data_IF_501278890435
#
_entry.id   IF_501278890435
#
_cell.length_a   1.000
_cell.length_b   1.000
_cell.length_c   1.000
_cell.angle_alpha   90.00
_cell.angle_beta   90.00
_cell.angle_gamma   90.00
#
_symmetry.space_group_name_H-M   'P 1'
#
loop_
_entity.id
_entity.type
_entity.pdbx_description
1 polymer ?
#
# COMPACT_ATOMS: atom_id res chain seq x y z
N UNK A 1 21.85 -37.98 19.29
CA UNK A 1 20.31 -37.91 18.30
C UNK A 1 20.68 -36.65 17.36
N UNK A 2 20.90 -37.11 16.00
CA UNK A 2 20.93 -36.18 14.78
C UNK A 2 19.83 -36.09 14.03
N UNK A 3 18.97 -34.16 14.56
CA UNK A 3 17.56 -34.37 13.88
C UNK A 3 18.17 -33.06 12.75
N UNK A 4 19.51 -32.80 12.02
CA UNK A 4 19.89 -32.00 11.07
C UNK A 4 19.36 -31.74 10.09
N UNK A 5 18.66 -32.89 9.71
CA UNK A 5 18.09 -32.81 7.98
C UNK A 5 16.84 -33.08 7.77
N UNK A 6 15.76 -32.43 9.21
CA UNK A 6 14.45 -32.28 8.98
C UNK A 6 14.26 -31.51 7.79
N UNK A 7 12.75 -31.74 7.07
CA UNK A 7 12.29 -31.01 5.92
C UNK A 7 12.54 -29.68 5.96
N UNK A 8 11.81 -29.29 7.90
CA UNK A 8 11.45 -27.97 8.36
C UNK A 8 12.70 -27.63 8.51
N UNK A 9 13.84 -28.39 9.03
CA UNK A 9 15.15 -27.63 8.95
C UNK A 9 16.17 -27.34 7.60
N UNK A 10 15.64 -27.84 6.65
CA UNK A 10 16.14 -27.72 5.57
C UNK A 10 15.11 -26.11 4.26
N UNK A 11 13.77 -25.75 5.00
CA UNK A 11 13.06 -24.76 4.56
C UNK A 11 13.89 -24.05 5.38
N UNK A 12 13.55 -23.98 6.54
CA UNK A 12 14.73 -22.59 7.55
C UNK A 12 15.69 -22.25 7.14
N UNK A 13 16.71 -23.27 6.57
CA UNK A 13 17.98 -22.65 6.34
C UNK A 13 18.22 -22.43 4.96
N UNK A 14 17.05 -22.66 3.73
CA UNK A 14 16.69 -22.02 2.38
C UNK A 14 16.16 -20.44 3.03
N UNK A 15 15.40 -20.47 3.53
CA UNK A 15 14.78 -19.32 4.14
C UNK A 15 15.67 -17.97 4.59
N UNK A 16 16.47 -18.61 5.50
CA UNK A 16 17.70 -18.05 5.75
C UNK A 16 18.66 -17.24 4.96
N UNK A 17 19.10 -18.32 3.97
CA UNK A 17 19.91 -17.91 2.80
C UNK A 17 19.34 -17.07 2.05
N UNK A 18 17.77 -17.49 1.90
CA UNK A 18 17.34 -15.79 0.58
C UNK A 18 17.05 -14.40 1.41
N UNK A 19 17.35 -14.82 2.96
CA UNK A 19 17.00 -13.90 3.76
C UNK A 19 18.56 -12.51 3.85
N UNK A 20 19.46 -13.51 3.89
CA UNK A 20 20.84 -13.45 3.67
C UNK A 20 21.24 -12.63 2.43
N UNK A 21 20.51 -12.88 1.08
CA UNK A 21 21.17 -12.56 0.02
C UNK A 21 20.53 -11.24 -0.23
N UNK A 22 18.93 -10.88 0.54
CA UNK A 22 18.52 -10.08 -0.21
C UNK A 22 19.09 -8.94 0.90
N UNK A 23 19.54 -8.88 2.22
CA UNK A 23 19.95 -8.18 3.30
C UNK A 23 21.43 -7.61 2.01
N UNK A 24 22.29 -8.33 1.74
CA UNK A 24 23.48 -8.02 1.17
C UNK A 24 23.08 -7.10 -0.16
N UNK A 25 21.82 -7.55 -0.94
CA UNK A 25 21.81 -6.73 -1.81
C UNK A 25 21.53 -5.21 -1.71
N UNK A 26 20.82 -5.39 -0.36
CA UNK A 26 20.54 -3.74 0.00
C UNK A 26 21.27 -3.31 0.43
N UNK A 27 22.06 -3.63 1.42
CA UNK A 27 23.48 -3.31 1.45
C UNK A 27 24.32 -2.30 0.63
N UNK A 28 24.33 -2.99 -0.72
CA UNK A 28 24.77 -2.76 -1.58
C UNK A 28 24.14 -1.39 -2.53
N UNK A 29 22.66 -1.49 -2.48
CA UNK A 29 21.70 -0.08 -2.84
C UNK A 29 21.21 0.87 -1.92
N UNK A 30 21.70 0.94 -0.87
CA UNK A 30 21.51 2.36 0.24
C UNK A 30 19.79 2.05 0.49
N UNK A 31 18.73 1.46 -0.21
CA UNK A 31 17.78 1.25 -0.22
C UNK A 31 17.10 0.93 0.89
N UNK A 32 16.21 1.61 2.04
CA UNK A 32 15.85 1.44 3.16
C UNK A 32 14.46 0.13 2.35
N UNK A 33 14.16 -0.79 3.38
CA UNK A 33 13.57 -1.51 3.19
C UNK A 33 11.84 -1.09 3.15
N UNK A 34 11.06 -1.46 1.97
CA UNK A 34 9.70 -1.20 2.47
C UNK A 34 9.48 -2.38 3.01
N UNK A 35 8.94 -1.41 4.59
CA UNK A 35 8.21 -2.54 5.91
C UNK A 35 7.10 -2.40 5.52
N UNK A 36 6.24 -1.41 5.07
CA UNK A 36 4.88 -1.90 4.64
C UNK A 36 4.45 -1.50 2.93
N UNK A 37 4.50 -2.65 2.59
CA UNK A 37 4.42 -3.13 0.74
C UNK A 37 3.45 -2.18 0.83
N UNK A 38 2.43 -2.82 1.27
CA UNK A 38 0.85 -2.72 0.56
C UNK A 38 0.69 -0.84 0.83
N UNK A 39 0.89 -0.14 1.65
CA UNK A 39 0.39 1.46 1.59
C UNK A 39 1.46 1.68 0.45
N UNK A 40 2.90 0.97 0.73
CA UNK A 40 3.83 1.89 -0.34
C UNK A 40 3.28 1.93 -1.96
N UNK A 41 2.17 0.74 -2.46
CA UNK A 41 2.17 0.13 -3.58
C UNK A 41 1.12 1.40 -3.70
N UNK A 42 -0.22 1.58 -2.53
CA UNK A 42 -1.33 2.23 -2.62
C UNK A 42 -1.12 3.74 -2.65
N UNK A 43 0.39 4.18 -2.11
CA UNK A 43 0.93 5.84 -2.06
C UNK A 43 1.38 6.13 -3.50
N UNK A 44 1.90 4.91 -4.49
CA UNK A 44 2.59 4.63 -5.95
C UNK A 44 0.98 4.54 -6.89
N UNK A 45 -0.26 4.31 -6.47
CA UNK A 45 -1.06 4.22 -7.35
C UNK A 45 -1.67 5.68 -7.12
N UNK A 46 -1.63 6.11 -6.02
CA UNK A 46 -1.66 7.81 -6.11
C UNK A 46 -0.84 8.52 -6.82
N UNK A 47 0.52 8.34 -6.70
CA UNK A 47 1.32 8.96 -7.57
C UNK A 47 1.01 9.00 -9.20
N UNK A 48 1.06 7.98 -9.68
CA UNK A 48 0.85 7.74 -10.77
C UNK A 48 -0.76 8.46 -11.44
N UNK A 49 -1.46 7.71 -10.71
CA UNK A 49 -2.72 8.63 -11.12
C UNK A 49 -2.62 10.28 -11.28
N UNK A 50 -2.50 11.21 -10.23
CA UNK A 50 -1.90 12.44 -10.06
C UNK A 50 -0.96 12.56 -11.50
N UNK A 51 -0.29 12.21 -11.99
CA UNK A 51 0.94 12.29 -12.47
C UNK A 51 0.15 11.72 -13.96
N UNK A 52 -1.05 11.39 -14.01
CA UNK A 52 -1.42 11.05 -15.48
C UNK A 52 -2.31 12.13 -15.62
N UNK A 53 -3.14 12.64 -14.34
CA UNK A 53 -3.75 14.31 -14.62
C UNK A 53 -3.18 15.00 -15.10
N UNK A 54 -1.96 15.32 -14.93
CA UNK A 54 -1.05 16.49 -14.86
C UNK A 54 -0.85 16.58 -16.19
N UNK A 55 -0.77 15.44 -16.76
CA UNK A 55 -0.37 15.36 -18.13
C UNK A 55 -1.29 15.83 -19.08
N UNK A 56 -2.90 14.95 -18.90
CA UNK A 56 -3.80 14.66 -19.70
C UNK A 56 -4.52 16.60 -19.46
N UNK A 57 -4.33 17.15 -18.45
CA UNK A 57 -4.64 18.38 -18.63
C UNK A 57 -3.57 19.41 -19.44
N UNK A 58 -2.57 18.75 -20.08
CA UNK A 58 -1.41 19.54 -20.65
C UNK A 58 -1.59 18.94 -22.00
N UNK A 59 -2.01 18.00 -22.70
CA UNK A 59 -2.14 17.46 -23.63
C UNK A 59 -3.45 17.99 -24.64
N UNK A 60 -3.34 19.22 -25.62
CA UNK A 60 -4.39 19.29 -26.33
C UNK A 60 -4.83 18.39 -27.78
N UNK A 61 -5.61 17.88 -27.53
CA UNK A 61 -6.32 17.10 -28.57
C UNK A 61 -6.93 17.36 -29.23
N UNK A 62 -7.37 18.35 -29.56
CA UNK A 62 -7.51 19.49 -30.94
C UNK A 62 -6.63 19.99 -31.87
N UNK A 63 -5.16 19.84 -31.04
CA UNK A 63 -4.19 20.16 -32.31
C UNK A 63 -3.54 18.99 -32.70
N UNK A 64 -4.13 17.71 -32.69
CA UNK A 64 -3.78 16.15 -33.17
C UNK A 64 -3.20 16.68 -34.45
N UNK A 65 -4.19 17.35 -35.10
CA UNK A 65 -3.65 17.36 -36.87
C UNK A 65 -2.79 18.41 -37.16
N UNK A 66 -1.67 18.59 -37.48
CA UNK A 66 -0.86 19.83 -38.04
C UNK A 66 -0.06 18.67 -39.23
N UNK A 67 -0.82 19.15 -40.42
CA UNK A 67 -0.20 18.79 -41.79
C UNK A 67 1.02 19.76 -41.98
N UNK A 68 2.17 19.64 -41.28
CA UNK A 68 3.40 19.89 -41.97
C UNK A 68 3.74 19.78 -43.43
N UNK A 69 4.26 20.37 -44.33
CA UNK A 69 4.64 20.36 -45.47
C UNK A 69 5.98 20.23 -45.83
N UNK A 70 6.94 19.54 -44.95
CA UNK A 70 8.29 19.58 -44.79
C UNK A 70 8.00 18.14 -43.51
N UNK A 71 8.35 16.62 -44.45
CA UNK A 71 7.85 15.24 -44.14
C UNK A 71 9.15 14.80 -42.76
N UNK A 72 8.50 15.16 -41.49
CA UNK A 72 8.79 14.20 -40.43
C UNK A 72 7.42 14.52 -39.63
N UNK A 73 6.65 13.68 -39.55
CA UNK A 73 5.47 13.40 -38.40
C UNK A 73 6.33 13.13 -37.48
N UNK A 74 6.39 14.58 -36.63
CA UNK A 74 6.74 14.61 -34.92
C UNK A 74 5.69 14.58 -34.10
N UNK A 75 5.27 13.28 -33.73
CA UNK A 75 4.16 12.30 -33.00
C UNK A 75 5.05 13.59 -31.59
N UNK A 76 3.65 14.56 -31.62
CA UNK A 76 4.08 15.03 -30.28
C UNK A 76 4.35 14.17 -29.23
N UNK A 77 5.49 14.22 -28.13
CA UNK A 77 5.73 13.88 -27.02
C UNK A 77 4.92 13.31 -26.26
N UNK A 78 4.17 14.44 -25.68
CA UNK A 78 3.23 14.69 -24.81
C UNK A 78 1.76 13.68 -25.09
N UNK A 79 1.77 13.38 -25.94
CA UNK A 79 0.57 12.77 -26.29
C UNK A 79 1.00 10.63 -25.90
N UNK A 80 2.18 10.74 -26.32
CA UNK A 80 2.88 9.50 -26.20
C UNK A 80 3.39 9.49 -24.25
N UNK A 81 3.64 10.24 -23.63
CA UNK A 81 4.05 10.58 -22.52
C UNK A 81 2.58 10.21 -21.53
N UNK A 82 1.43 11.20 -22.08
CA UNK A 82 0.26 10.53 -21.45
C UNK A 82 -0.34 9.05 -21.62
N UNK A 83 0.21 8.92 -23.14
CA UNK A 83 -0.65 7.17 -23.36
C UNK A 83 0.09 6.28 -22.30
N UNK A 84 2.03 6.51 -21.97
CA UNK A 84 2.68 5.67 -21.01
C UNK A 84 2.29 6.26 -19.75
N UNK A 85 1.88 7.04 -19.21
CA UNK A 85 1.00 7.34 -17.79
C UNK A 85 -0.26 6.71 -17.93
N UNK A 86 -0.89 5.87 -19.17
CA UNK A 86 -2.38 5.28 -18.68
C UNK A 86 -1.93 4.29 -18.68
N UNK A 87 -1.26 3.54 -19.03
CA UNK A 87 -0.49 2.38 -19.46
C UNK A 87 -0.34 2.41 -17.78
N UNK A 88 0.39 2.98 -17.31
CA UNK A 88 1.10 2.49 -15.92
C UNK A 88 0.11 3.08 -15.08
N UNK A 89 -1.03 3.53 -14.87
CA UNK A 89 -1.98 3.56 -14.32
C UNK A 89 -2.54 2.26 -14.32
N UNK A 90 -3.16 1.76 -15.35
CA UNK A 90 -3.99 0.32 -15.60
C UNK A 90 -2.90 -0.78 -14.94
N UNK A 91 -1.59 -0.60 -15.73
CA UNK A 91 -0.89 -1.71 -14.48
C UNK A 91 -1.08 -1.71 -12.81
N UNK A 92 -0.98 -0.51 -12.24
CA UNK A 92 -0.64 0.19 -11.02
C UNK A 92 -1.71 -0.63 -10.30
N UNK A 93 -2.98 -0.01 -10.84
CA UNK A 93 -4.47 -0.34 -10.48
C UNK A 93 -4.88 -1.46 -10.62
N UNK A 94 -5.06 -2.44 -11.99
CA UNK A 94 -4.93 -3.63 -11.81
C UNK A 94 -4.21 -4.49 -10.84
N UNK A 95 -2.59 -4.40 -10.47
CA UNK A 95 -2.06 -4.96 -9.49
C UNK A 95 -2.41 -4.68 -7.83
N UNK A 96 -3.30 -3.47 -8.20
CA UNK A 96 -3.77 -3.40 -6.61
C UNK A 96 -4.81 -4.54 -6.28
N UNK A 97 -5.92 -4.21 -7.55
CA UNK A 97 -7.49 -5.24 -7.43
C UNK A 97 -6.97 -6.68 -7.73
N UNK A 98 -5.84 -7.20 -8.25
CA UNK A 98 -5.83 -8.78 -7.80
C UNK A 98 -4.61 -9.06 -6.59
N UNK A 99 -3.86 -8.07 -6.19
CA UNK A 99 -3.63 -8.34 -4.56
C UNK A 99 -4.32 -8.35 -3.42
N UNK A 100 -5.98 -7.92 -4.16
CA UNK A 100 -7.00 -7.54 -2.73
C UNK A 100 -6.85 -6.96 -2.15
N UNK A 101 -5.86 -5.67 -1.57
CA UNK A 101 -4.95 -5.10 -1.26
C UNK A 101 -6.28 -4.17 0.04
N UNK A 102 -7.00 -4.11 -0.73
CA UNK A 102 -7.97 -3.24 0.02
C UNK A 102 -9.19 -4.41 1.19
N UNK A 103 -8.98 -5.25 1.45
CA UNK A 103 -9.51 -6.30 2.03
C UNK A 103 -8.60 -6.71 2.83
N UNK A 104 -7.20 -6.47 2.61
CA UNK A 104 -6.13 -7.24 3.34
C UNK A 104 -5.51 -6.12 4.06
N UNK A 105 -6.02 -5.13 3.76
CA UNK A 105 -5.51 -3.40 4.49
C UNK A 105 -6.66 -3.22 5.72
N UNK A 106 -7.93 -3.28 5.31
CA UNK A 106 -9.05 -3.39 5.68
C UNK A 106 -8.71 -4.54 7.13
N UNK A 107 -8.44 -5.33 6.92
CA UNK A 107 -8.56 -6.63 7.97
C UNK A 107 -7.53 -6.24 8.58
N UNK A 108 -6.10 -5.83 8.48
CA UNK A 108 -5.32 -5.41 9.20
C UNK A 108 -5.56 -4.35 10.27
N UNK A 109 -6.40 -3.55 9.98
CA UNK A 109 -6.85 -2.06 10.67
C UNK A 109 -7.90 -2.57 11.55
N UNK A 110 -8.64 -4.08 10.94
CA UNK A 110 -9.79 -4.38 11.63
C UNK A 110 -9.08 -4.87 13.26
N UNK A 111 -8.10 -5.49 13.06
CA UNK A 111 -7.23 -6.47 13.87
C UNK A 111 -6.26 -5.08 15.01
N UNK A 112 -5.89 -4.44 14.50
CA UNK A 112 -5.38 -2.93 15.27
C UNK A 112 -6.38 -2.63 16.01
N UNK A 113 -7.54 -2.44 15.25
CA UNK A 113 -8.78 -1.80 16.31
C UNK A 113 -9.18 -3.25 17.85
N UNK A 114 -8.80 -4.20 17.52
CA UNK A 114 -9.19 -5.16 18.42
C UNK A 114 -7.82 -4.92 19.35
N UNK A 115 -6.69 -4.88 18.85
CA UNK A 115 -5.30 -4.48 19.83
C UNK A 115 -5.70 -3.19 20.65
N UNK A 116 -5.93 -2.37 20.06
CA UNK A 116 -6.06 -1.27 20.96
C UNK A 116 -6.81 -0.95 22.01
N UNK A 117 -8.64 -1.62 21.68
CA UNK A 117 -9.07 -1.77 22.72
C UNK A 117 -9.12 -2.77 23.62
N UNK A 118 -7.96 -3.54 23.51
CA UNK A 118 -8.30 -4.52 24.49
C UNK A 118 -6.97 -4.14 25.22
N UNK A 119 -5.79 -3.08 24.55
CA UNK A 119 -4.94 -2.69 25.27
C UNK A 119 -5.66 -1.40 26.46
N UNK A 120 -6.27 -0.65 26.07
CA UNK A 120 -7.11 0.26 26.45
C UNK A 120 -8.17 -0.28 27.97
N UNK A 121 -8.55 -1.49 27.79
CA UNK A 121 -9.35 -2.65 28.66
C UNK A 121 -8.06 -2.81 29.50
N UNK A 122 -6.93 -3.45 29.30
CA UNK A 122 -6.13 -3.87 30.12
C UNK A 122 -5.51 -2.41 31.12
N UNK A 123 -4.96 -1.10 30.47
CA UNK A 123 -5.22 0.18 31.20
C UNK A 123 -5.57 0.40 32.13
N UNK A 124 -7.13 0.37 31.71
CA UNK A 124 -8.57 0.27 32.45
C UNK A 124 -8.45 -0.31 33.86
N UNK A 125 -8.18 -2.02 33.93
CA UNK A 125 -8.40 -3.01 34.38
C UNK A 125 -6.96 -3.07 35.47
N UNK A 126 -6.11 -2.31 35.25
CA UNK A 126 -5.09 -2.34 36.19
C UNK A 126 -5.11 -0.80 36.60
N UNK A 127 -5.76 0.40 36.21
CA UNK A 127 -6.01 1.61 37.18
C UNK A 127 -7.06 1.13 37.94
N UNK A 128 -7.65 -0.04 38.01
CA UNK A 128 -8.94 -0.25 39.05
C UNK A 128 -9.86 0.53 38.87
N UNK A 129 -10.15 0.47 37.64
CA UNK A 129 -11.48 1.25 36.65
C UNK A 129 -12.35 -0.14 36.44
N UNK A 130 -13.53 -0.51 37.38
CA UNK A 130 -14.39 -1.61 36.44
C UNK A 130 -15.85 -1.27 36.82
N UNK A 131 -16.40 -2.24 36.61
CA UNK A 131 -18.10 -1.87 36.50
C UNK A 131 -18.55 -1.16 35.38
N UNK A 132 -19.75 -0.54 35.71
CA UNK A 132 -20.35 0.32 34.39
C UNK A 132 -19.39 1.81 34.01
N UNK A 133 -18.36 2.07 34.78
CA UNK A 133 -17.68 3.28 33.68
C UNK A 133 -16.18 2.39 33.19
N UNK A 134 -16.27 1.32 33.61
CA UNK A 134 -15.53 0.68 32.29
C UNK A 134 -15.88 0.10 30.78
N UNK A 135 -17.55 0.07 31.34
CA UNK A 135 -18.14 -0.22 30.21
C UNK A 135 -18.45 0.98 29.24
N UNK A 136 -18.51 2.02 29.94
CA UNK A 136 -19.14 3.76 28.84
C UNK A 136 -17.55 4.24 28.13
N UNK A 137 -16.32 3.44 29.36
CA UNK A 137 -15.20 4.04 28.34
C UNK A 137 -15.01 2.70 27.23
N UNK A 138 -15.12 1.84 27.34
CA UNK A 138 -15.10 0.75 25.97
C UNK A 138 -16.01 1.22 24.85
N UNK A 139 -17.26 1.85 25.73
CA UNK A 139 -18.40 2.03 24.28
C UNK A 139 -17.77 3.47 23.92
N UNK A 140 -16.93 4.56 24.64
CA UNK A 140 -16.60 6.06 24.02
C UNK A 140 -15.26 5.78 23.14
N UNK A 141 -14.54 4.33 23.34
CA UNK A 141 -13.18 4.33 22.48
C UNK A 141 -14.08 3.74 21.18
N UNK A 142 -14.81 2.55 21.23
CA UNK A 142 -15.14 2.15 20.12
C UNK A 142 -16.33 3.10 19.05
N UNK A 143 -16.86 4.17 19.83
CA UNK A 143 -17.14 5.00 18.92
C UNK A 143 -16.07 6.09 18.07
N UNK A 144 -14.90 6.68 18.72
CA UNK A 144 -14.06 7.07 18.57
C UNK A 144 -12.92 6.51 17.54
N UNK A 145 -12.74 5.11 17.28
CA UNK A 145 -12.11 4.22 16.37
C UNK A 145 -13.17 4.10 15.67
N UNK A 146 -14.20 4.44 15.42
CA UNK A 146 -15.21 4.18 14.27
C UNK A 146 -15.03 5.45 13.02
N UNK A 147 -14.63 6.81 14.01
CA UNK A 147 -14.74 8.28 13.52
C UNK A 147 -13.42 8.15 12.68
N UNK A 148 -12.53 7.35 13.04
CA UNK A 148 -10.74 7.58 12.18
C UNK A 148 -11.15 7.32 10.60
N UNK A 149 -10.44 8.72 10.20
CA UNK A 149 -10.58 8.34 8.76
C UNK A 149 -9.62 7.27 8.00
N UNK A 150 -10.49 6.61 7.85
CA UNK A 150 -10.10 5.01 6.89
C UNK A 150 -11.20 4.04 6.85
N UNK A 151 -12.48 4.86 6.62
CA UNK A 151 -13.16 4.39 6.39
C UNK A 151 -14.23 5.02 5.13
N UNK A 152 -14.13 5.90 4.84
CA UNK A 152 -14.79 7.03 3.84
C UNK A 152 -14.62 6.37 2.90
N UNK A 153 -13.16 6.08 2.16
CA UNK A 153 -12.92 5.76 1.00
C UNK A 153 -13.70 4.61 0.30
N UNK A 154 -15.14 4.41 0.83
CA UNK A 154 -15.11 3.31 0.25
C UNK A 154 -16.96 3.21 0.42
N UNK A 155 -17.27 4.86 -0.29
CA UNK A 155 -18.89 5.06 -0.42
C UNK A 155 -18.69 5.64 -1.71
#
# INVERSE_FOLDING_TARGET
>A
MHGGATPTHRVAAHQELVRREITKARDILNASPITDPLRALQELAGQVVEWKDALAARVDLHALRYESNISTEQIRGEVQLLERAMDRCNTVLATIAKLNIDERLARIDEMTAVVIVRAVEAGLASAGVAGPAAVKAREVVRGHLRALPGREAAR
#
